data_IF_880378681332
#
_entry.id   IF_880378681332
#
_cell.length_a   1.000
_cell.length_b   1.000
_cell.length_c   1.000
_cell.angle_alpha   90.00
_cell.angle_beta   90.00
_cell.angle_gamma   90.00
#
_symmetry.space_group_name_H-M   'P 1'
#
loop_
_entity.id
_entity.type
_entity.pdbx_description
1 polymer ?
#
# COMPACT_ATOMS: atom_id res chain seq x y z
N UNK A 1 25.68 -10.03 26.03
CA UNK A 1 24.62 -10.09 25.08
C UNK A 1 23.10 -9.61 25.56
N UNK A 2 23.19 -9.70 26.69
CA UNK A 2 21.85 -8.45 26.84
C UNK A 2 21.98 -7.07 27.27
N UNK A 3 23.07 -6.39 27.41
CA UNK A 3 23.07 -5.52 27.02
C UNK A 3 23.35 -4.08 26.28
N UNK A 4 23.30 -5.26 24.94
CA UNK A 4 23.61 -4.40 23.46
C UNK A 4 22.05 -4.61 23.21
N UNK A 5 21.05 -5.50 23.58
CA UNK A 5 19.98 -5.44 22.89
C UNK A 5 19.14 -4.38 23.92
N UNK A 6 19.49 -4.13 25.00
CA UNK A 6 18.82 -2.80 25.55
C UNK A 6 19.42 -1.46 25.61
N UNK A 7 20.43 -1.67 25.14
CA UNK A 7 21.49 -0.34 23.91
C UNK A 7 20.53 -0.19 22.91
N UNK A 8 21.03 -1.14 21.64
CA UNK A 8 19.92 -0.49 20.36
C UNK A 8 18.61 -0.85 20.90
N UNK A 9 17.77 -1.26 21.82
CA UNK A 9 16.35 -0.80 22.05
C UNK A 9 15.95 0.61 22.72
N UNK A 10 16.98 1.36 23.67
CA UNK A 10 16.94 2.60 24.06
C UNK A 10 17.36 3.19 22.86
N UNK A 11 18.30 3.19 21.99
CA UNK A 11 18.59 4.00 21.02
C UNK A 11 17.47 3.96 19.96
N UNK A 12 17.25 3.07 19.40
CA UNK A 12 15.83 2.76 18.48
C UNK A 12 14.81 3.90 18.58
N UNK A 13 14.32 3.78 19.85
CA UNK A 13 13.31 4.70 20.51
C UNK A 13 13.78 5.72 21.14
N UNK A 14 14.78 6.53 20.70
CA UNK A 14 15.44 8.00 21.80
C UNK A 14 16.00 8.41 20.11
N UNK A 15 16.42 7.75 18.98
CA UNK A 15 17.04 8.22 17.73
C UNK A 15 16.19 8.11 16.72
N UNK A 16 15.06 7.24 16.90
CA UNK A 16 14.10 7.12 15.64
C UNK A 16 12.47 7.75 16.38
N UNK A 17 12.51 9.21 15.81
CA UNK A 17 11.38 9.61 15.85
C UNK A 17 9.87 8.69 15.00
N UNK A 18 9.32 7.68 15.84
CA UNK A 18 8.32 6.96 15.92
C UNK A 18 6.96 7.67 16.14
N UNK A 19 5.88 7.97 15.10
CA UNK A 19 5.04 8.95 15.38
C UNK A 19 4.05 8.54 16.65
N UNK A 20 3.27 9.55 17.30
CA UNK A 20 2.49 8.64 18.28
C UNK A 20 1.76 7.89 17.47
N UNK A 21 0.95 6.94 18.20
CA UNK A 21 0.11 5.94 17.76
C UNK A 21 -1.43 6.23 16.54
N UNK A 22 -1.32 8.14 16.83
CA UNK A 22 -1.92 8.59 16.19
C UNK A 22 -1.87 9.26 15.10
N UNK A 23 -0.95 9.78 15.10
CA UNK A 23 -0.22 10.55 13.59
C UNK A 23 0.02 9.19 12.49
N UNK A 24 0.21 7.49 13.30
CA UNK A 24 0.46 7.17 12.40
C UNK A 24 -0.76 6.58 11.96
N UNK A 25 -2.15 6.52 12.60
CA UNK A 25 -3.43 6.10 11.91
C UNK A 25 -3.37 6.93 10.70
N UNK A 26 -3.62 8.56 11.14
CA UNK A 26 -4.00 9.64 10.27
C UNK A 26 -2.99 9.29 8.98
N UNK A 27 -2.10 8.86 8.89
CA UNK A 27 -1.09 8.39 7.95
C UNK A 27 -1.38 7.36 6.99
N UNK A 28 -1.96 6.22 7.77
CA UNK A 28 -2.46 4.83 7.22
C UNK A 28 -4.22 5.32 6.72
N UNK A 29 -4.80 6.57 6.60
CA UNK A 29 -6.13 7.05 6.64
C UNK A 29 -5.92 7.14 5.16
N UNK A 30 -4.86 8.04 4.83
CA UNK A 30 -4.29 8.96 3.74
C UNK A 30 -4.09 7.31 2.44
N UNK A 31 -3.11 6.59 2.78
CA UNK A 31 -2.69 5.50 2.61
C UNK A 31 -4.13 4.70 1.87
N UNK A 32 -4.77 4.14 3.29
CA UNK A 32 -6.19 3.70 2.76
C UNK A 32 -6.78 3.92 1.59
N UNK A 33 -7.09 5.60 1.37
CA UNK A 33 -8.23 5.95 0.48
C UNK A 33 -7.02 5.70 -1.16
N UNK A 34 -5.72 5.80 -0.61
CA UNK A 34 -4.89 5.84 -2.13
C UNK A 34 -5.36 4.38 -2.64
N UNK A 35 -5.35 3.21 -1.39
CA UNK A 35 -5.70 1.92 -2.25
C UNK A 35 -6.93 1.79 -3.06
N UNK A 36 -7.72 2.34 -2.31
CA UNK A 36 -9.32 2.20 -2.89
C UNK A 36 -9.44 2.42 -4.42
N UNK A 37 -8.36 4.17 -4.73
CA UNK A 37 -8.36 4.77 -5.64
C UNK A 37 -7.64 3.62 -7.05
N UNK A 38 -6.33 2.85 -6.24
CA UNK A 38 -5.83 2.10 -7.61
C UNK A 38 -7.07 0.95 -7.47
N UNK A 39 -7.40 0.50 -6.34
CA UNK A 39 -8.65 -1.07 -6.84
C UNK A 39 -9.57 -0.04 -8.02
N UNK A 40 -10.20 1.02 -8.11
CA UNK A 40 -10.87 1.54 -9.15
C UNK A 40 -10.78 1.40 -10.71
N UNK A 41 -9.33 1.70 -10.37
CA UNK A 41 -8.05 1.57 -11.50
C UNK A 41 -8.06 0.40 -12.32
N UNK A 42 -7.78 -0.13 -11.30
CA UNK A 42 -7.18 -1.86 -11.94
C UNK A 42 -8.97 -2.19 -12.17
N UNK A 43 -9.50 -2.29 -11.75
CA UNK A 43 -11.45 -2.35 -11.82
C UNK A 43 -11.26 -1.74 -13.71
N UNK A 44 -11.32 -1.01 -13.85
CA UNK A 44 -11.16 -0.88 -15.31
C UNK A 44 -10.09 -1.01 -16.35
N UNK A 45 -9.21 -1.11 -15.93
CA UNK A 45 -8.64 -1.57 -16.82
C UNK A 45 -8.73 -3.19 -16.80
N UNK A 46 -9.45 -3.82 -15.97
CA UNK A 46 -9.60 -5.34 -16.46
C UNK A 46 -10.86 -5.55 -17.13
N UNK A 47 -12.07 -4.61 -17.33
CA UNK A 47 -13.08 -4.27 -18.03
C UNK A 47 -12.91 -4.08 -19.70
N UNK A 48 -12.07 -3.24 -19.81
CA UNK A 48 -11.41 -2.19 -20.41
C UNK A 48 -10.19 -3.56 -21.42
N UNK A 49 -9.69 -4.62 -20.58
CA UNK A 49 -8.95 -5.49 -21.71
C UNK A 49 -10.06 -7.00 -21.51
N UNK A 50 -10.73 -6.88 -21.08
CA UNK A 50 -11.66 -8.13 -21.51
C UNK A 50 -12.69 -7.59 -23.14
N UNK A 51 -12.99 -6.37 -22.60
CA UNK A 51 -13.91 -6.02 -23.76
C UNK A 51 -12.99 -5.77 -25.55
N UNK A 52 -11.93 -5.38 -24.80
CA UNK A 52 -11.02 -5.00 -26.10
C UNK A 52 -10.17 -6.64 -26.50
N UNK A 53 -10.11 -7.76 -25.60
CA UNK A 53 -9.81 -8.68 -25.96
C UNK A 53 -10.77 -9.46 -26.61
N UNK A 54 -12.16 -10.07 -26.19
CA UNK A 54 -13.58 -9.77 -26.63
C UNK A 54 -13.39 -9.77 -28.40
N UNK A 55 -13.28 -8.58 -28.38
CA UNK A 55 -13.28 -7.85 -29.44
C UNK A 55 -12.37 -8.01 -30.69
N UNK A 56 -10.95 -8.28 -30.13
CA UNK A 56 -10.32 -9.00 -31.37
C UNK A 56 -10.77 -11.06 -31.39
N UNK A 57 -11.00 -11.19 -30.30
CA UNK A 57 -11.17 -12.58 -30.51
C UNK A 57 -12.26 -12.59 -31.43
N UNK A 58 -13.58 -11.99 -31.80
CA UNK A 58 -14.61 -11.74 -32.55
C UNK A 58 -14.41 -11.41 -33.44
N UNK A 59 -13.33 -10.52 -33.83
CA UNK A 59 -12.94 -10.27 -35.20
C UNK A 59 -11.94 -11.23 -36.23
N UNK A 60 -11.12 -11.83 -35.24
CA UNK A 60 -9.97 -12.74 -36.16
C UNK A 60 -11.04 -14.41 -36.23
N UNK A 61 -11.46 -14.60 -35.19
CA UNK A 61 -12.77 -15.84 -35.70
C UNK A 61 -13.64 -15.51 -36.52
#
# INVERSE_FOLDING_TARGET
MFKYFKNSYSELVNKVTWPSFEQLIASTKVVMVASVIFALIVLVMDLVFENFMNGVYNLLG
#
